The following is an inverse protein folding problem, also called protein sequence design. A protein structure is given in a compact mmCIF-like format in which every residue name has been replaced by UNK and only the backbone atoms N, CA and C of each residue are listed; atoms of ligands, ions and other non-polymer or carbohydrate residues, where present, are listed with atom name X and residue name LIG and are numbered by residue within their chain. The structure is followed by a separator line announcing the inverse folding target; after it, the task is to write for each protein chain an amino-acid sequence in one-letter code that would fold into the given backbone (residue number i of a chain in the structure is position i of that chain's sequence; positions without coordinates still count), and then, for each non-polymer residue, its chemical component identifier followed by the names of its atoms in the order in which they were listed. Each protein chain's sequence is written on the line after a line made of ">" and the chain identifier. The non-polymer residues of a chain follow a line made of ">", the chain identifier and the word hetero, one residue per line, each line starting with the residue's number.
data_IF_340504905195
#
_entry.id   IF_340504905195
#
_cell.length_a   1.000
_cell.length_b   1.000
_cell.length_c   1.000
_cell.angle_alpha   90.00
_cell.angle_beta   90.00
_cell.angle_gamma   90.00
#
_symmetry.space_group_name_H-M   'P 1'
#
loop_
_entity.id
_entity.type
_entity.pdbx_description
1 polymer ?
#
# COMPACT_ATOMS: atom_id res chain seq x y z
N UNK A 1 14.24 13.25 -21.45
CA UNK A 1 13.00 13.09 -20.50
C UNK A 1 13.59 13.44 -18.87
N UNK A 2 13.00 14.46 -18.34
CA UNK A 2 13.02 14.93 -17.23
C UNK A 2 12.59 13.92 -16.20
N UNK A 3 13.74 13.21 -15.36
CA UNK A 3 13.29 12.16 -14.56
C UNK A 3 12.39 13.17 -13.46
N UNK A 4 11.24 12.39 -13.13
CA UNK A 4 10.86 13.23 -11.79
C UNK A 4 11.48 12.54 -10.83
N UNK A 5 11.63 13.57 -9.67
CA UNK A 5 12.09 13.14 -8.04
C UNK A 5 11.10 12.88 -7.16
N UNK A 6 11.21 12.40 -6.00
CA UNK A 6 10.67 12.82 -4.65
C UNK A 6 10.87 14.22 -4.15
N UNK A 7 10.03 14.34 -3.80
CA UNK A 7 10.41 15.97 -2.51
C UNK A 7 11.51 15.90 -1.89
N UNK A 8 12.12 14.72 -1.71
CA UNK A 8 13.18 14.57 -1.18
C UNK A 8 14.62 14.53 -2.55
N UNK A 9 14.22 14.90 -3.69
CA UNK A 9 15.41 14.78 -4.78
C UNK A 9 15.82 13.06 -5.27
N UNK A 10 15.12 12.25 -4.70
CA UNK A 10 15.31 10.90 -5.01
C UNK A 10 14.40 10.66 -6.58
N UNK A 11 15.69 9.79 -7.61
CA UNK A 11 14.92 9.70 -8.83
C UNK A 11 13.71 8.85 -8.15
N UNK A 12 12.27 8.88 -8.95
CA UNK A 12 11.34 7.73 -8.93
C UNK A 12 11.57 6.56 -9.85
N UNK A 13 10.89 5.67 -9.57
CA UNK A 13 11.22 4.10 -10.49
C UNK A 13 10.44 4.53 -11.97
N UNK A 14 10.74 3.14 -12.78
CA UNK A 14 10.35 3.75 -14.45
C UNK A 14 8.91 3.76 -14.83
N UNK A 15 8.43 2.78 -13.77
CA UNK A 15 6.80 2.23 -13.80
C UNK A 15 6.00 3.85 -13.24
N UNK A 16 6.49 4.35 -11.71
CA UNK A 16 5.94 5.46 -11.33
C UNK A 16 5.65 6.69 -12.05
N UNK A 17 7.09 7.01 -12.87
CA UNK A 17 7.16 7.99 -13.93
C UNK A 17 6.19 7.75 -15.02
N UNK A 18 6.02 6.84 -15.38
CA UNK A 18 5.14 6.31 -16.60
C UNK A 18 3.57 6.29 -16.15
N UNK A 19 3.49 6.29 -14.78
CA UNK A 19 2.21 6.29 -14.36
C UNK A 19 2.06 7.72 -14.21
N UNK A 20 2.46 8.43 -13.53
CA UNK A 20 2.25 9.70 -13.85
C UNK A 20 2.29 10.59 -15.05
N UNK A 21 2.70 10.19 -16.19
CA UNK A 21 2.94 10.57 -17.08
C UNK A 21 1.52 10.43 -17.93
N UNK A 22 1.10 9.19 -17.97
CA UNK A 22 -0.03 8.59 -18.43
C UNK A 22 -1.17 9.56 -17.85
N UNK A 23 -1.18 9.83 -16.50
CA UNK A 23 -1.97 10.15 -15.88
C UNK A 23 -2.37 12.04 -16.23
N UNK A 24 -0.94 12.55 -16.61
CA UNK A 24 -0.78 14.09 -17.18
C UNK A 24 -1.39 13.99 -18.79
N UNK A 25 -1.19 13.16 -19.47
CA UNK A 25 -1.34 13.17 -20.89
C UNK A 25 -3.08 13.50 -20.79
N UNK A 26 -3.57 12.33 -19.50
CA UNK A 26 -5.10 12.49 -19.83
C UNK A 26 -6.03 13.33 -19.41
N UNK A 27 -5.34 14.20 -18.35
CA UNK A 27 -5.96 15.00 -17.43
C UNK A 27 -5.43 16.25 -17.47
N UNK A 28 -4.21 16.75 -17.63
CA UNK A 28 -3.56 17.97 -17.78
C UNK A 28 -4.00 19.03 -19.17
N UNK A 29 -4.10 19.88 -18.81
CA UNK A 29 -4.46 20.99 -19.87
C UNK A 29 -2.80 21.36 -20.75
N UNK A 30 -3.32 21.65 -21.47
CA UNK A 30 -1.40 21.62 -22.63
C UNK A 30 -0.84 22.69 -22.36
N UNK A 31 -1.73 23.49 -21.56
CA UNK A 31 -0.35 24.57 -20.96
C UNK A 31 0.40 24.32 -19.59
N UNK A 32 0.20 23.21 -18.56
CA UNK A 32 1.06 23.30 -17.52
C UNK A 32 2.32 22.88 -17.83
N UNK A 33 2.94 23.69 -17.77
CA UNK A 33 4.81 23.28 -17.33
C UNK A 33 5.05 22.10 -16.64
N UNK A 34 5.65 21.24 -17.13
CA UNK A 34 6.40 19.93 -16.11
C UNK A 34 6.74 20.52 -14.93
N UNK A 35 6.36 19.67 -13.82
CA UNK A 35 7.12 20.12 -12.44
C UNK A 35 7.95 19.06 -12.13
N UNK A 36 9.28 18.97 -11.32
CA UNK A 36 10.22 18.02 -10.99
C UNK A 36 9.79 17.47 -9.93
N UNK A 37 8.81 17.17 -9.12
CA UNK A 37 8.33 16.35 -8.09
C UNK A 37 6.97 15.94 -7.80
N UNK A 38 6.97 14.78 -7.51
CA UNK A 38 5.98 14.22 -7.42
C UNK A 38 5.79 13.82 -5.54
N UNK A 39 4.47 13.33 -5.20
CA UNK A 39 4.02 13.56 -3.69
C UNK A 39 3.40 12.20 -3.81
N UNK A 40 3.31 11.57 -2.41
CA UNK A 40 2.79 10.62 -1.90
C UNK A 40 1.54 11.40 -1.43
N UNK A 41 0.13 10.28 -1.65
CA UNK A 41 -1.13 10.71 -0.92
C UNK A 41 -0.70 11.39 1.05
N UNK A 42 0.61 10.44 1.62
CA UNK A 42 0.40 10.98 3.12
C UNK A 42 1.35 11.82 2.87
N UNK A 43 2.32 12.58 2.39
CA UNK A 43 2.82 13.98 1.89
C UNK A 43 1.90 14.66 2.14
N UNK A 44 1.17 15.22 0.80
CA UNK A 44 0.13 16.06 0.40
C UNK A 44 -1.49 16.07 1.42
N UNK A 45 -1.52 14.90 2.47
CA UNK A 45 -1.99 15.52 3.72
C UNK A 45 -1.31 16.23 4.64
N UNK A 46 -0.14 15.50 4.99
CA UNK A 46 0.24 16.12 6.22
C UNK A 46 0.83 17.55 5.82
N UNK A 47 1.09 18.13 4.89
CA UNK A 47 1.42 19.50 4.14
C UNK A 47 0.19 20.39 4.30
N UNK A 48 -0.94 19.44 4.09
CA UNK A 48 -2.86 19.93 3.85
C UNK A 48 -3.19 20.42 2.49
N UNK A 49 -1.92 19.93 1.37
CA UNK A 49 -2.13 21.03 0.55
C UNK A 49 -3.16 20.40 -0.32
N UNK A 50 -3.66 21.34 -1.00
CA UNK A 50 -5.35 20.89 -2.02
C UNK A 50 -4.75 20.04 -3.29
N UNK A 51 -5.57 18.96 -3.78
CA UNK A 51 -5.31 18.10 -5.06
C UNK A 51 -7.03 18.92 -5.46
N UNK A 52 -6.28 18.53 -6.84
CA UNK A 52 -7.67 18.93 -7.88
C UNK A 52 -8.40 17.78 -7.84
N UNK A 53 -9.87 17.78 -7.59
CA UNK A 53 -10.74 16.42 -7.86
C UNK A 53 -10.05 15.53 -8.92
N UNK A 54 -9.86 15.41 -10.11
CA UNK A 54 -9.93 14.48 -11.38
C UNK A 54 -8.12 13.39 -11.11
N UNK A 55 -7.66 13.94 -9.53
CA UNK A 55 -6.15 14.00 -9.03
C UNK A 55 -6.36 13.33 -7.97
N UNK A 56 -7.66 13.06 -7.51
CA UNK A 56 -7.82 12.65 -5.40
C UNK A 56 -7.95 11.07 -5.46
N UNK A 57 -7.64 10.12 -6.19
CA UNK A 57 -7.64 8.91 -5.90
C UNK A 57 -6.32 8.19 -6.80
N UNK A 58 -5.23 9.15 -7.13
CA UNK A 58 -3.75 8.36 -7.57
C UNK A 58 -3.10 8.53 -6.50
N UNK A 59 -2.44 7.07 -6.54
CA UNK A 59 -1.42 6.84 -5.71
C UNK A 59 -0.41 7.93 -5.65
N UNK A 60 0.30 8.26 -6.83
CA UNK A 60 1.28 9.18 -6.72
C UNK A 60 1.09 10.73 -7.71
N UNK A 61 0.48 11.82 -6.94
CA UNK A 61 0.21 12.74 -6.94
C UNK A 61 1.35 13.63 -8.08
N UNK A 62 2.06 13.80 -9.36
CA UNK A 62 2.58 14.74 -9.60
C UNK A 62 2.12 16.49 -9.01
N UNK A 63 3.44 17.68 -8.72
CA UNK A 63 3.19 18.90 -8.17
C UNK A 63 1.96 19.42 -8.98
N UNK A 64 1.74 19.45 -10.55
CA UNK A 64 0.63 19.54 -11.01
C UNK A 64 -0.70 19.85 -10.91
N UNK A 65 -0.66 17.90 -9.98
CA UNK A 65 -2.30 18.01 -9.27
C UNK A 65 -2.43 18.81 -8.45
N UNK A 66 -1.49 19.78 -7.62
CA UNK A 66 -2.15 20.69 -6.86
C UNK A 66 -2.66 21.76 -7.05
N UNK A 67 -3.66 22.77 -6.54
CA UNK A 67 -4.40 23.90 -6.78
C UNK A 67 -3.21 24.73 -6.36
N UNK A 68 -2.59 24.85 -5.89
CA UNK A 68 -1.30 26.04 -5.22
C UNK A 68 0.39 25.57 -5.77
N UNK A 69 0.93 26.37 -6.37
CA UNK A 69 2.34 25.85 -6.34
C UNK A 69 3.42 25.92 -4.78
N UNK A 70 4.35 24.31 -4.71
CA UNK A 70 4.83 24.40 -3.80
C UNK A 70 5.99 25.18 -3.30
N UNK A 71 6.88 25.32 -2.57
CA UNK A 71 8.10 25.61 -2.09
C UNK A 71 8.36 24.39 -1.62
N UNK A 72 9.57 23.57 -2.67
CA UNK A 72 9.98 22.02 -2.13
C UNK A 72 11.27 22.10 -0.23
N UNK A 73 11.73 23.09 -0.48
CA UNK A 73 12.24 23.33 0.56
C UNK A 73 11.64 23.58 2.00
N UNK A 74 10.56 24.43 2.05
CA UNK A 74 9.43 24.59 2.81
C UNK A 74 8.67 23.21 3.25
N UNK A 75 8.46 22.76 2.30
CA UNK A 75 7.80 21.33 1.78
C UNK A 75 8.77 20.01 3.20
N UNK A 76 9.68 20.11 2.44
CA UNK A 76 10.85 19.36 2.73
C UNK A 76 10.60 19.64 4.41
N UNK A 77 10.77 20.58 4.78
CA UNK A 77 11.30 21.10 6.01
C UNK A 77 9.86 20.70 6.92
N UNK A 78 8.98 21.25 6.71
CA UNK A 78 7.57 20.46 6.80
C UNK A 78 7.39 19.16 7.22
N UNK A 79 7.56 18.48 6.15
CA UNK A 79 7.55 16.84 6.40
C UNK A 79 8.49 16.68 7.35
N UNK A 80 9.61 16.87 7.51
CA UNK A 80 10.72 16.41 8.62
C UNK A 80 10.73 16.55 9.80
N UNK A 81 10.10 17.89 10.34
CA UNK A 81 10.40 18.72 11.57
C UNK A 81 9.26 18.92 11.98
N UNK A 82 8.19 18.82 11.31
CA UNK A 82 6.73 18.89 11.66
C UNK A 82 5.98 17.82 12.79
N UNK A 83 4.92 18.05 13.31
CA UNK A 83 4.13 16.79 14.01
C UNK A 83 3.83 16.35 12.82
N UNK A 84 3.44 14.82 12.67
CA UNK A 84 2.40 14.26 11.84
C UNK A 84 0.85 14.33 12.12
N UNK A 85 0.72 14.52 10.91
CA UNK A 85 -0.71 15.16 11.17
C UNK A 85 -1.61 13.40 11.00
N UNK A 86 -2.14 12.56 11.62
CA UNK A 86 -3.01 11.89 11.03
C UNK A 86 -4.43 11.49 11.20
N UNK A 87 -5.47 11.70 10.36
CA UNK A 87 -6.31 11.73 9.86
C UNK A 87 -7.03 10.36 10.11
N UNK A 88 -8.03 10.04 11.04
CA UNK A 88 -9.08 8.56 11.02
C UNK A 88 -9.70 8.63 10.39
N UNK A 89 -10.31 7.73 9.61
CA UNK A 89 -11.51 7.64 8.79
C UNK A 89 -12.11 6.55 9.62
N UNK A 90 -13.54 6.56 10.48
CA UNK A 90 -13.68 5.43 10.81
C UNK A 90 -14.49 3.99 9.54
N UNK A 91 -14.65 4.42 8.97
CA UNK A 91 -14.85 3.77 7.72
C UNK A 91 -14.05 2.88 6.80
N UNK A 92 -12.72 3.60 6.90
CA UNK A 92 -10.96 3.33 5.87
C UNK A 92 -10.11 3.18 6.67
N UNK A 93 -9.91 3.83 8.04
CA UNK A 93 -9.00 3.83 8.23
C UNK A 93 -8.14 4.85 8.79
N UNK A 94 -6.90 4.38 9.15
CA UNK A 94 -5.90 5.86 8.97
C UNK A 94 -4.74 5.91 8.60
N UNK A 95 -4.42 4.99 7.51
CA UNK A 95 -3.38 4.28 6.59
C UNK A 95 -3.83 5.17 5.55
N UNK A 96 -3.18 6.04 4.56
CA UNK A 96 -3.52 6.43 3.36
C UNK A 96 -2.36 5.23 2.76
N UNK A 97 -3.20 5.41 1.26
CA UNK A 97 -2.71 4.90 0.03
C UNK A 97 -1.18 5.13 -0.26
N UNK A 98 -0.03 4.38 0.14
CA UNK A 98 1.61 4.53 -0.06
C UNK A 98 2.28 3.36 -0.33
N UNK A 99 2.97 3.94 -1.21
CA UNK A 99 4.32 2.68 -2.09
C UNK A 99 5.29 3.46 -1.89
N UNK A 100 6.27 2.53 -1.92
CA UNK A 100 8.09 2.63 -2.53
C UNK A 100 7.76 3.09 -3.96
N UNK A 101 7.79 4.60 -4.37
CA UNK A 101 7.95 4.99 -5.68
C UNK A 101 9.20 4.95 -6.25
N UNK A 102 9.93 4.85 -5.21
CA UNK A 102 11.94 4.46 -5.76
C UNK A 102 11.79 3.53 -6.20
N UNK A 103 11.09 2.19 -5.72
CA UNK A 103 11.79 1.13 -5.88
C UNK A 103 11.25 0.22 -7.75
N UNK A 104 12.19 -0.14 -8.29
CA UNK A 104 11.48 -0.76 -9.29
C UNK A 104 10.21 -1.49 -9.37
N UNK A 105 10.38 -2.62 -8.14
CA UNK A 105 9.80 -3.54 -8.29
C UNK A 105 9.32 -3.51 -6.86
N UNK A 106 8.11 -4.03 -6.92
CA UNK A 106 7.54 -3.92 -5.19
C UNK A 106 6.71 -5.30 -4.88
N UNK A 107 6.52 -5.00 -3.32
CA UNK A 107 6.44 -6.81 -2.93
C UNK A 107 4.87 -6.45 -2.41
N UNK A 108 4.19 -7.43 -2.01
CA UNK A 108 2.86 -7.11 -1.69
C UNK A 108 2.42 -6.13 -0.13
N UNK A 109 3.48 -5.71 0.13
CA UNK A 109 3.69 -4.98 1.37
C UNK A 109 3.87 -3.48 0.66
N UNK A 110 3.97 -3.37 -0.33
CA UNK A 110 4.19 -1.51 -1.38
C UNK A 110 5.51 -1.48 -0.98
N UNK A 111 6.03 -1.96 -0.65
CA UNK A 111 7.94 -1.40 -0.79
C UNK A 111 8.97 -2.16 -1.67
N UNK A 112 10.27 -1.99 -1.84
CA UNK A 112 11.00 -2.72 -2.34
C UNK A 112 11.06 -4.12 -2.23
N UNK A 113 10.61 -4.74 -3.80
CA UNK A 113 10.88 -6.18 -3.38
C UNK A 113 12.28 -7.11 -3.02
N UNK A 114 13.40 -6.25 -3.42
CA UNK A 114 14.54 -6.69 -3.32
C UNK A 114 15.79 -5.20 -3.45
N UNK A 115 16.63 -5.72 -3.09
CA UNK A 115 17.79 -5.06 -3.07
C UNK A 115 18.82 -4.99 -4.39
N UNK A 116 18.79 -6.43 -4.72
CA UNK A 116 19.92 -6.94 -5.65
C UNK A 116 19.54 -6.04 -6.98
N UNK A 117 20.74 -5.82 -7.51
CA UNK A 117 20.95 -5.46 -9.06
C UNK A 117 20.34 -6.72 -9.98
N UNK A 118 20.97 -7.24 -9.64
CA UNK A 118 21.24 -8.39 -10.72
C UNK A 118 19.27 -9.27 -10.82
N UNK A 119 18.72 -9.29 -9.71
CA UNK A 119 17.28 -9.46 -9.53
C UNK A 119 16.04 -8.67 -10.30
N UNK A 120 16.74 -7.42 -9.94
CA UNK A 120 15.87 -6.26 -10.07
C UNK A 120 16.19 -5.87 -11.44
N UNK A 121 17.62 -6.19 -12.60
CA UNK A 121 17.48 -6.10 -14.04
C UNK A 121 16.67 -7.60 -14.56
N UNK A 122 16.72 -8.77 -13.88
CA UNK A 122 15.91 -9.22 -14.45
C UNK A 122 14.35 -9.65 -14.73
N UNK A 123 14.30 -8.93 -13.04
CA UNK A 123 12.66 -8.56 -13.49
C UNK A 123 12.56 -7.49 -14.44
N UNK A 124 13.30 -6.11 -14.81
CA UNK A 124 12.89 -5.01 -15.39
C UNK A 124 13.18 -5.68 -16.89
N UNK A 125 13.95 -6.70 -17.44
CA UNK A 125 13.62 -7.66 -18.83
C UNK A 125 12.54 -8.45 -18.85
N UNK A 126 11.92 -9.15 -18.08
CA UNK A 126 10.83 -9.73 -18.34
C UNK A 126 9.45 -8.51 -18.08
N UNK A 127 9.82 -7.88 -17.48
CA UNK A 127 8.64 -6.91 -17.52
C UNK A 127 8.33 -6.26 -18.38
N UNK A 128 9.92 -5.90 -19.42
CA UNK A 128 9.84 -5.08 -20.81
C UNK A 128 9.30 -5.97 -21.71
N UNK A 129 10.03 -7.22 -21.64
CA UNK A 129 9.41 -8.12 -22.47
C UNK A 129 7.33 -8.68 -22.26
N UNK A 130 7.44 -8.43 -21.51
CA UNK A 130 5.81 -9.07 -21.18
C UNK A 130 5.17 -7.49 -21.23
N UNK A 131 5.12 -6.87 -21.33
CA UNK A 131 4.56 -5.11 -21.25
C UNK A 131 3.79 -4.92 -20.19
N UNK A 132 4.46 -5.69 -19.08
CA UNK A 132 3.89 -5.77 -17.59
C UNK A 132 3.46 -4.08 -16.92
N UNK A 133 2.40 -4.02 -16.61
CA UNK A 133 2.11 -2.20 -16.35
C UNK A 133 2.67 -2.16 -14.91
N UNK A 134 2.08 -3.55 -14.23
CA UNK A 134 2.19 -3.25 -12.51
C UNK A 134 3.52 -3.64 -12.14
N UNK A 135 3.69 -2.45 -10.93
CA UNK A 135 5.00 -3.25 -10.37
C UNK A 135 4.95 -3.97 -9.25
N UNK A 136 4.07 -4.67 -9.10
CA UNK A 136 4.09 -5.68 -8.35
C UNK A 136 4.23 -7.38 -8.59
N UNK A 137 5.30 -7.78 -7.23
CA UNK A 137 5.84 -9.20 -7.86
C UNK A 137 5.62 -10.14 -6.45
N UNK A 138 4.69 -10.74 -6.56
CA UNK A 138 4.07 -11.41 -5.64
C UNK A 138 4.74 -13.22 -5.52
N UNK A 139 5.08 -14.06 -4.32
CA UNK A 139 5.34 -14.94 -4.32
C UNK A 139 3.88 -16.26 -4.73
N UNK A 140 3.88 -17.08 -5.07
CA UNK A 140 2.58 -17.83 -5.45
C UNK A 140 1.75 -18.34 -3.60
N UNK A 141 2.43 -18.04 -2.90
CA UNK A 141 1.77 -18.12 -1.82
C UNK A 141 0.86 -16.61 -1.11
N UNK A 142 1.90 -15.83 -1.65
CA UNK A 142 0.87 -14.75 -1.16
C UNK A 142 -0.09 -14.09 -2.06
N UNK A 143 0.14 -14.73 -3.72
CA UNK A 143 -0.99 -14.73 -4.56
C UNK A 143 -2.10 -15.12 -3.99
N UNK A 144 -2.25 -16.85 -3.51
CA UNK A 144 -3.17 -17.50 -3.27
C UNK A 144 -3.51 -16.76 -2.09
N UNK A 145 -3.20 -16.11 -0.24
CA UNK A 145 -3.38 -16.09 0.53
C UNK A 145 -4.29 -14.60 0.31
N UNK A 146 -3.54 -13.27 -0.40
CA UNK A 146 -4.47 -12.41 -0.34
C UNK A 146 -5.66 -12.32 -1.35
N UNK A 147 -4.85 -13.16 -2.83
CA UNK A 147 -6.37 -12.75 -3.39
C UNK A 147 -7.07 -14.08 -4.04
N UNK A 148 -6.89 -15.20 -4.33
CA UNK A 148 -7.54 -16.13 -4.79
C UNK A 148 -8.32 -16.82 -3.38
N UNK A 149 -7.74 -16.48 -2.11
CA UNK A 149 -8.41 -17.15 -1.19
C UNK A 149 -9.82 -15.97 -0.83
N UNK A 150 -9.68 -15.13 -1.59
CA UNK A 150 -10.91 -14.29 -0.95
C UNK A 150 -11.37 -14.00 -2.44
N UNK A 151 -12.81 -14.26 -3.08
CA UNK A 151 -13.20 -14.08 -4.34
C UNK A 151 -13.61 -12.43 -4.67
N UNK A 152 -14.01 -12.12 -3.22
CA UNK A 152 -14.61 -10.71 -3.49
C UNK A 152 -13.38 -9.46 -3.79
N UNK A 153 -12.45 -9.86 -3.48
CA UNK A 153 -10.81 -9.16 -3.92
C UNK A 153 -10.07 -9.66 -4.83
N UNK A 154 -10.03 -10.85 -5.12
CA UNK A 154 -10.26 -11.74 -6.86
C UNK A 154 -11.25 -10.32 -7.86
N UNK A 155 -12.79 -10.58 -7.63
CA UNK A 155 -12.99 -9.78 -8.25
C UNK A 155 -12.87 -8.27 -8.25
N UNK A 156 -12.80 -7.55 -6.75
CA UNK A 156 -12.35 -6.16 -6.89
C UNK A 156 -10.97 -5.82 -7.85
N UNK A 157 -10.45 -6.71 -7.82
CA UNK A 157 -9.06 -6.78 -8.37
C UNK A 157 -8.74 -7.06 -10.06
N UNK A 158 -10.28 -8.03 -10.62
CA UNK A 158 -10.07 -8.35 -11.84
C UNK A 158 -9.06 -9.46 -12.49
N UNK A 159 -8.61 -10.23 -10.81
CA UNK A 159 -8.06 -11.80 -11.48
C UNK A 159 -8.81 -12.58 -11.76
N UNK A 160 -8.24 -13.20 -12.80
CA UNK A 160 -8.76 -14.65 -13.67
C UNK A 160 -8.40 -15.59 -13.11
N UNK A 161 -9.41 -15.94 -12.25
CA UNK A 161 -10.21 -17.58 -11.61
C UNK A 161 -9.10 -18.47 -12.26
N UNK A 162 -8.89 -18.81 -13.86
CA UNK A 162 -8.83 -19.73 -14.47
C UNK A 162 -7.10 -19.98 -14.77
N UNK A 163 -6.25 -18.53 -14.83
CA UNK A 163 -5.35 -18.23 -14.71
C UNK A 163 -3.96 -18.89 -13.77
N UNK A 164 -5.14 -18.97 -12.59
CA UNK A 164 -4.36 -19.65 -11.26
C UNK A 164 -4.18 -21.42 -11.44
N UNK A 165 -3.30 -21.62 -11.91
CA UNK A 165 -3.29 -23.17 -12.10
C UNK A 165 -3.19 -23.66 -10.78
N UNK A 166 -4.46 -24.47 -10.50
CA UNK A 166 -4.00 -25.50 -9.39
C UNK A 166 -3.03 -26.42 -10.33
N UNK A 167 -2.30 -27.33 -9.07
CA UNK A 167 -1.12 -28.55 -9.40
C UNK A 167 -1.53 -29.12 -10.59
N UNK A 168 -2.63 -28.36 -11.34
CA UNK A 168 -2.77 -29.53 -12.74
C UNK A 168 -2.47 -28.88 -14.02
N UNK A 169 -2.41 -27.32 -14.19
CA UNK A 169 -1.86 -26.53 -15.48
C UNK A 169 -0.20 -26.55 -15.72
N UNK A 170 0.26 -27.54 -15.54
CA UNK A 170 1.81 -27.63 -15.48
C UNK A 170 2.47 -27.31 -17.03
N UNK A 171 1.64 -26.99 -17.69
CA UNK A 171 2.22 -26.55 -19.41
C UNK A 171 2.24 -25.45 -19.66
N UNK A 172 1.89 -24.01 -19.18
CA UNK A 172 1.99 -22.49 -18.90
C UNK A 172 3.35 -22.20 -18.30
N UNK A 173 4.02 -22.27 -18.21
CA UNK A 173 5.62 -21.69 -17.23
C UNK A 173 4.93 -20.23 -17.67
N UNK A 174 4.55 -20.03 -16.24
CA UNK A 174 4.48 -17.88 -15.82
C UNK A 174 5.56 -17.67 -15.61
N UNK A 175 5.85 -16.77 -15.96
CA UNK A 175 7.49 -16.12 -15.88
C UNK A 175 7.87 -15.88 -14.29
N UNK A 176 8.73 -16.59 -13.76
CA UNK A 176 9.19 -16.34 -12.57
C UNK A 176 10.39 -16.29 -11.76
N UNK A 177 10.82 -15.19 -10.88
CA UNK A 177 12.25 -14.85 -11.05
C UNK A 177 12.16 -14.85 -9.56
N UNK A 178 13.48 -16.09 -9.18
CA UNK A 178 14.39 -15.87 -8.16
C UNK A 178 14.60 -14.62 -7.49
N UNK A 179 14.24 -14.59 -6.02
CA UNK A 179 14.56 -13.07 -5.27
C UNK A 179 14.66 -13.11 -4.06
N UNK A 180 15.63 -12.66 -2.82
CA UNK A 180 15.89 -12.83 -1.91
C UNK A 180 14.86 -11.03 -1.72
N UNK A 181 13.63 -11.42 -0.98
CA UNK A 181 12.64 -10.73 -0.55
C UNK A 181 12.85 -9.03 0.35
N UNK A 182 12.27 -8.30 0.72
CA UNK A 182 11.89 -7.59 1.72
C UNK A 182 11.90 -8.03 3.23
N UNK A 183 11.75 -9.22 3.33
CA UNK A 183 11.60 -10.07 4.65
C UNK A 183 13.18 -10.70 4.78
N UNK A 184 14.03 -11.05 3.59
CA UNK A 184 15.21 -11.98 3.22
C UNK A 184 15.36 -13.16 2.95
N UNK A 185 14.01 -13.24 2.43
CA UNK A 185 13.74 -14.59 2.70
C UNK A 185 13.79 -14.77 0.72
N UNK A 186 14.98 -16.34 0.44
CA UNK A 186 14.98 -16.45 -1.04
C UNK A 186 13.57 -17.34 -1.31
N UNK A 187 12.91 -16.31 -2.46
CA UNK A 187 11.44 -17.10 -3.04
C UNK A 187 11.45 -16.57 -4.51
N UNK A 188 10.65 -17.36 -5.64
CA UNK A 188 10.33 -16.76 -6.56
C UNK A 188 8.92 -16.13 -6.65
N UNK A 189 9.08 -15.30 -7.36
CA UNK A 189 7.89 -14.37 -7.62
C UNK A 189 7.91 -14.15 -8.98
N UNK A 190 6.48 -14.00 -9.39
CA UNK A 190 5.59 -13.81 -10.67
C UNK A 190 4.89 -12.32 -10.06
N UNK A 191 5.10 -11.48 -12.05
CA UNK A 191 4.20 -10.00 -11.75
C UNK A 191 2.47 -10.71 -12.07
N UNK A 192 2.04 -9.55 -10.88
CA UNK A 192 0.62 -9.67 -10.94
C UNK A 192 -0.10 -9.83 -11.78
N UNK A 193 0.64 -8.85 -13.04
CA UNK A 193 0.00 -8.77 -14.34
C UNK A 193 -0.34 -10.20 -15.27
N UNK A 194 0.36 -11.10 -14.92
CA UNK A 194 0.32 -12.26 -15.82
C UNK A 194 -1.67 -13.01 -15.24
N UNK A 195 -2.05 -12.79 -13.92
CA UNK A 195 -3.10 -12.93 -13.42
C UNK A 195 -4.72 -12.20 -13.74
N UNK A 196 -4.14 -10.80 -14.21
CA UNK A 196 -5.40 -10.06 -14.54
C UNK A 196 -6.28 -10.52 -15.67
N UNK A 197 -7.12 -10.56 -15.25
CA UNK A 197 -8.75 -10.67 -16.77
C UNK A 197 -7.65 -9.52 -17.90
N UNK A 198 -7.33 -9.64 -18.74
CA UNK A 198 -7.56 -8.62 -20.44
C UNK A 198 -8.81 -8.09 -19.99
N UNK A 199 -8.89 -6.49 -19.50
CA UNK A 199 -9.91 -6.11 -19.55
C UNK A 199 -9.68 -4.74 -20.63
N UNK A 200 -10.77 -3.98 -20.95
CA UNK A 200 -10.53 -2.88 -22.32
C UNK A 200 -9.30 -2.08 -21.89
N UNK A 201 -8.98 -0.81 -22.26
CA UNK A 201 -7.80 0.07 -21.69
C UNK A 201 -8.27 0.85 -21.08
N UNK A 202 -10.02 1.18 -21.15
CA UNK A 202 -10.49 2.41 -20.39
C UNK A 202 -10.95 1.57 -18.78
N UNK A 203 -10.68 0.00 -18.41
CA UNK A 203 -10.77 -0.11 -17.33
C UNK A 203 -9.75 -0.38 -16.14
N UNK A 204 -8.36 -0.28 -17.04
CA UNK A 204 -7.20 -0.36 -16.48
C UNK A 204 -7.00 0.43 -15.02
N UNK A 205 -7.35 1.59 -15.01
CA UNK A 205 -6.86 2.88 -14.45
C UNK A 205 -7.53 2.22 -13.10
N UNK A 206 -9.06 1.13 -12.89
CA UNK A 206 -9.37 1.06 -11.96
C UNK A 206 -8.69 -0.11 -11.07
N UNK A 207 -8.24 -1.14 -12.06
CA UNK A 207 -7.62 -2.38 -11.72
C UNK A 207 -6.13 -1.56 -11.07
N UNK A 208 -5.74 -0.87 -11.39
CA UNK A 208 -4.31 -0.15 -11.02
C UNK A 208 -4.43 0.13 -9.39
N UNK A 209 -5.71 1.28 -9.47
CA UNK A 209 -6.14 1.80 -7.84
C UNK A 209 -6.22 1.00 -6.63
N UNK A 210 -6.76 -0.68 -7.34
CA UNK A 210 -7.22 -1.33 -6.73
C UNK A 210 -5.93 -2.08 -6.13
N UNK A 211 -5.23 -2.33 -7.05
CA UNK A 211 -3.49 -3.25 -6.55
C UNK A 211 -2.67 -2.13 -5.34
N UNK A 212 -2.75 -0.94 -5.48
CA UNK A 212 -2.13 0.35 -5.06
C UNK A 212 -2.96 -0.16 -3.55
N UNK A 213 -4.33 0.33 -3.36
CA UNK A 213 -4.78 -0.08 -2.53
C UNK A 213 -4.78 -0.91 -1.82
N UNK A 214 -4.41 -2.18 -1.69
CA UNK A 214 -4.13 -3.69 -1.55
C UNK A 214 -3.03 -4.16 -0.84
N UNK A 215 -2.09 -3.82 -2.02
CA UNK A 215 -0.73 -3.33 -2.39
C UNK A 215 0.15 -2.39 -1.63
N UNK A 216 0.07 -1.82 -0.11
CA UNK A 216 0.58 -0.70 0.46
C UNK A 216 1.61 -1.46 1.73
N UNK A 217 2.24 0.34 1.73
CA UNK A 217 2.40 0.58 3.17
C UNK A 217 1.67 0.59 4.34
N UNK A 218 1.98 -0.54 5.08
CA UNK A 218 1.04 -0.80 6.01
C UNK A 218 1.14 -1.83 7.28
N UNK A 219 1.86 -0.63 8.40
CA UNK A 219 2.65 -1.33 9.20
C UNK A 219 1.62 -1.04 10.89
N UNK A 220 0.60 -2.51 11.14
CA UNK A 220 0.10 -2.48 12.33
C UNK A 220 0.86 -2.58 13.36
N UNK A 221 0.12 -1.39 14.48
CA UNK A 221 1.13 -1.58 15.81
C UNK A 221 0.30 -1.80 16.85
N UNK A 222 0.93 -2.56 17.46
CA UNK A 222 0.46 -3.23 19.00
C UNK A 222 -0.15 -2.28 20.28
N UNK A 223 -0.89 -2.26 20.31
CA UNK A 223 -1.35 -0.74 21.16
C UNK A 223 -0.90 -1.39 22.54
N UNK A 224 -0.41 -2.40 23.22
CA UNK A 224 0.08 -2.83 24.55
C UNK A 224 1.75 -2.12 24.43
N UNK A 225 2.27 -2.77 23.26
CA UNK A 225 3.60 -2.87 23.27
C UNK A 225 4.38 -1.94 22.36
N UNK A 226 3.58 -0.71 21.78
CA UNK A 226 3.44 0.15 20.97
C UNK A 226 4.65 -0.05 19.79
N UNK A 227 5.08 -1.45 19.74
CA UNK A 227 5.40 -1.92 18.25
C UNK A 227 5.03 -2.67 17.33
N UNK A 228 5.33 -3.15 16.17
CA UNK A 228 4.89 -3.69 15.13
C UNK A 228 4.74 -4.93 15.73
N UNK A 229 3.81 -5.55 14.68
CA UNK A 229 3.55 -7.32 15.42
C UNK A 229 4.32 -7.41 14.13
N UNK A 230 4.65 -9.35 14.19
CA UNK A 230 5.63 -10.07 13.55
C UNK A 230 4.96 -9.70 12.21
N UNK A 231 5.83 -10.58 11.23
CA UNK A 231 5.29 -10.52 9.82
C UNK A 231 4.04 -11.28 9.62
N UNK A 232 3.78 -12.91 10.05
CA UNK A 232 2.31 -13.48 9.95
C UNK A 232 1.81 -12.69 10.79
N UNK A 233 1.35 -12.16 11.47
CA UNK A 233 0.10 -10.79 11.97
C UNK A 233 0.27 -9.40 11.31
N UNK A 234 1.09 -9.35 10.85
CA UNK A 234 0.65 -7.61 9.67
C UNK A 234 0.40 -8.33 8.70
N UNK A 235 0.71 -9.70 8.11
CA UNK A 235 -0.08 -10.05 6.92
C UNK A 235 -1.92 -10.54 6.83
N UNK A 236 -1.93 -11.21 8.56
CA UNK A 236 -3.35 -11.42 8.79
C UNK A 236 -3.79 -10.04 8.56
N UNK A 237 -3.28 -8.99 9.72
CA UNK A 237 -4.05 -8.04 9.61
C UNK A 237 -4.58 -6.88 8.31
N UNK A 238 -3.36 -7.70 7.50
CA UNK A 238 -3.50 -6.77 5.92
C UNK A 238 -4.37 -7.68 4.92
N UNK A 239 -4.65 -8.64 4.96
CA UNK A 239 -5.89 -9.59 4.68
C UNK A 239 -7.29 -8.78 5.04
N UNK A 240 -6.86 -8.67 6.18
CA UNK A 240 -8.36 -8.54 7.14
C UNK A 240 -9.05 -6.89 6.59
N UNK A 241 -7.88 -5.82 6.61
CA UNK A 241 -7.28 -4.63 5.95
C UNK A 241 -8.21 -4.71 4.30
N UNK A 242 -7.80 -5.59 3.83
CA UNK A 242 -8.10 -5.55 2.06
C UNK A 242 -9.41 -6.18 1.84
N UNK A 243 -9.78 -7.18 2.64
CA UNK A 243 -11.18 -7.80 3.11
C UNK A 243 -12.32 -6.65 3.02
N UNK A 244 -12.48 -6.12 4.45
CA UNK A 244 -13.47 -5.27 4.72
C UNK A 244 -12.84 -3.79 4.51
N UNK A 245 -11.99 -3.33 3.65
CA UNK A 245 -11.97 -2.15 3.22
C UNK A 245 -11.14 -0.60 4.30
N UNK A 246 -10.98 -1.53 5.43
CA UNK A 246 -10.52 -0.37 6.93
C UNK A 246 -9.31 -0.41 6.95
N UNK A 247 -8.68 0.41 6.87
CA UNK A 247 -7.05 -0.26 6.85
C UNK A 247 -6.70 0.69 8.31
N UNK A 248 -6.83 0.18 9.65
CA UNK A 248 -6.44 0.57 10.99
C UNK A 248 -5.12 0.37 10.97
N UNK A 249 -3.81 1.73 12.03
CA UNK A 249 -2.88 0.84 12.10
C UNK A 249 -2.60 0.11 13.47
N UNK A 250 -3.58 0.62 13.95
CA UNK A 250 -3.77 0.30 15.76
C UNK A 250 -4.92 -1.18 16.35
N UNK A 251 -3.97 -2.07 16.49
CA UNK A 251 -4.50 -3.21 17.02
C UNK A 251 -4.05 -3.61 18.20
N UNK A 252 -5.01 -4.52 19.29
CA UNK A 252 -4.76 -5.34 20.56
C UNK A 252 -5.61 -6.61 20.85
N UNK A 253 -5.31 -7.18 21.74
CA UNK A 253 -6.16 -7.90 22.26
C UNK A 253 -7.63 -7.40 23.26
N UNK A 254 -8.81 -7.79 23.27
CA UNK A 254 -9.21 -7.62 24.28
C UNK A 254 -9.03 -6.96 25.50
N UNK A 255 -8.00 -7.84 25.86
CA UNK A 255 -7.38 -7.80 27.30
C UNK A 255 -6.44 -6.38 27.28
N UNK A 256 -5.69 -6.74 26.38
CA UNK A 256 -4.87 -5.30 26.13
C UNK A 256 -5.18 -3.91 26.17
N UNK A 257 -6.47 -3.36 25.68
CA UNK A 257 -7.38 -2.50 25.65
C UNK A 257 -7.72 -2.47 27.50
N UNK A 258 -8.54 -3.43 27.30
CA UNK A 258 -8.64 -3.32 29.07
C UNK A 258 -7.45 -2.94 30.11
N UNK A 259 -6.19 -3.59 30.12
CA UNK A 259 -5.33 -3.17 30.76
C UNK A 259 -4.38 -1.78 30.54
N UNK A 260 -4.74 -1.10 29.57
CA UNK A 260 -4.49 0.13 29.35
C UNK A 260 -5.67 0.89 29.52
N UNK A 261 -6.62 0.35 30.11
CA UNK A 261 -8.23 1.22 30.46
C UNK A 261 -8.65 1.80 29.76
N UNK A 262 -9.08 1.26 28.61
CA UNK A 262 -9.36 1.69 27.06
C UNK A 262 -10.57 0.49 27.32
N UNK A 263 -12.15 1.05 27.17
CA UNK A 263 -13.31 0.56 27.04
C UNK A 263 -13.05 -0.10 25.67
N UNK A 264 -13.72 -1.63 25.15
CA UNK A 264 -13.80 -2.20 24.90
C UNK A 264 -15.30 -2.24 24.56
N UNK A 265 -16.38 -1.56 23.12
CA UNK A 265 -17.53 -2.14 22.56
C UNK A 265 -17.68 -3.78 22.46
N UNK A 266 -19.33 -3.96 22.76
CA UNK A 266 -19.55 -5.17 23.14
C UNK A 266 -19.55 -5.63 21.67
N UNK A 267 -19.02 -7.35 21.62
CA UNK A 267 -18.87 -7.64 20.10
C UNK A 267 -18.06 -7.51 19.31
N UNK A 268 -17.21 -6.90 19.11
CA UNK A 268 -16.10 -6.14 18.81
C UNK A 268 -15.84 -7.21 17.26
N UNK A 269 -15.85 -6.59 16.14
CA UNK A 269 -15.19 -6.88 15.07
C UNK A 269 -13.50 -6.89 15.22
N UNK A 270 -13.25 -8.34 14.50
CA UNK A 270 -11.84 -8.52 14.48
C UNK A 270 -11.14 -9.97 14.02
N UNK A 271 -10.05 -9.96 13.90
CA UNK A 271 -9.07 -11.11 13.22
C UNK A 271 -8.44 -12.19 14.21
N UNK A 272 -9.02 -13.31 14.21
CA UNK A 272 -7.98 -14.76 14.93
C UNK A 272 -7.47 -14.73 14.11
N UNK A 273 -5.57 -14.74 14.94
CA UNK A 273 -4.41 -15.01 13.92
C UNK A 273 -3.60 -15.94 15.13
N UNK A 274 -2.60 -16.17 14.81
CA UNK A 274 -1.49 -17.22 15.84
C UNK A 274 -0.16 -15.82 15.89
N UNK A 275 0.01 -16.07 17.13
CA UNK A 275 1.18 -15.33 17.66
C UNK A 275 2.65 -16.23 17.03
N UNK A 276 3.85 -15.89 17.19
CA UNK A 276 4.80 -16.29 17.24
C UNK A 276 5.25 -17.65 17.90
N UNK A 277 4.55 -18.14 18.56
CA UNK A 277 4.50 -19.07 18.99
C UNK A 277 3.45 -19.82 19.23
N UNK A 278 2.79 -20.02 18.07
CA UNK A 278 1.59 -20.66 17.07
C UNK A 278 0.26 -20.57 18.30
N UNK A 279 0.64 -19.68 19.37
CA UNK A 279 -0.79 -19.28 20.32
C UNK A 279 -1.68 -18.47 19.34
N UNK A 280 -3.13 -19.12 19.82
CA UNK A 280 -4.01 -18.09 18.78
C UNK A 280 -4.40 -16.79 19.69
N UNK A 281 -4.70 -15.96 18.99
CA UNK A 281 -5.35 -14.57 19.64
C UNK A 281 -6.59 -13.70 18.96
N UNK A 282 -7.33 -13.06 19.89
CA UNK A 282 -8.00 -12.25 18.99
C UNK A 282 -7.87 -11.36 18.86
N UNK A 283 -7.53 -10.34 17.81
CA UNK A 283 -6.78 -9.22 17.83
C UNK A 283 -8.50 -7.99 17.07
N UNK A 284 -8.56 -7.10 18.15
CA UNK A 284 -9.54 -5.92 17.16
C UNK A 284 -8.89 -4.87 16.87
N UNK A 285 -9.21 -4.06 16.56
CA UNK A 285 -8.64 -2.39 15.69
C UNK A 285 -9.57 -1.73 16.97
N UNK A 286 -8.50 -0.40 17.21
CA UNK A 286 -8.56 0.78 17.67
C UNK A 286 -10.25 0.98 17.77
N UNK A 287 -10.73 1.19 16.37
CA UNK A 287 -12.30 1.65 16.36
C UNK A 287 -13.43 1.05 16.95
N UNK A 288 -12.98 -0.47 17.33
CA UNK A 288 -13.89 -0.88 18.27
C UNK A 288 -14.06 -0.41 19.77
N UNK A 289 -12.70 0.97 20.48
CA UNK A 289 -13.30 1.35 21.55
C UNK A 289 -13.67 2.06 21.54
N UNK A 290 -14.61 2.87 22.81
CA UNK A 290 -15.52 3.88 22.71
C UNK A 290 -14.94 5.31 22.63
N UNK A 291 -13.79 5.40 22.91
CA UNK A 291 -12.95 6.51 22.52
C UNK A 291 -12.09 6.12 21.75
N UNK A 292 -11.73 5.57 20.72
CA UNK A 292 -10.67 5.97 19.63
C UNK A 292 -9.31 6.57 19.76
N UNK A 293 -9.81 7.79 19.79
CA UNK A 293 -8.42 9.19 19.91
C UNK A 293 -7.72 9.00 20.46
N UNK A 294 -8.43 8.90 22.04
CA UNK A 294 -7.09 8.57 23.36
C UNK A 294 -6.94 6.82 22.90
N UNK A 295 -7.01 6.35 21.88
CA UNK A 295 -6.37 4.82 21.59
C UNK A 295 -5.35 5.60 20.96
N UNK A 296 -5.42 6.12 20.22
CA UNK A 296 -4.29 6.83 18.76
C UNK A 296 -3.41 7.48 19.55
N UNK A 297 -3.89 8.28 20.12
CA UNK A 297 -3.25 9.01 20.68
C UNK A 297 -1.92 8.86 21.82
N UNK A 298 -2.78 7.77 22.46
CA UNK A 298 -1.56 6.78 23.42
C UNK A 298 -0.40 5.85 22.64
N UNK A 299 -0.81 5.51 21.04
CA UNK A 299 0.28 4.71 20.52
C UNK A 299 0.84 5.83 19.58
N UNK A 300 0.32 7.34 19.55
CA UNK A 300 1.52 8.36 18.67
C UNK A 300 1.23 9.58 19.20
N UNK A 301 1.92 9.48 20.45
CA UNK A 301 1.88 10.90 21.27
C UNK A 301 1.93 12.22 20.81
N UNK A 302 3.27 11.81 19.65
CA UNK A 302 3.80 12.75 18.80
C UNK A 302 2.56 13.70 17.75
N UNK A 303 1.92 12.77 17.82
CA UNK A 303 1.05 12.70 16.48
C UNK A 303 -0.28 13.97 16.44
N UNK A 304 -0.49 14.42 15.84
CA UNK A 304 -2.05 15.34 15.95
C UNK A 304 -2.71 14.51 15.09
N UNK A 305 -4.05 13.97 16.29
CA UNK A 305 -5.02 12.84 15.81
C UNK A 305 -6.36 13.46 15.75
N UNK A 306 -6.74 13.62 14.43
CA UNK A 306 -8.20 14.18 14.25
C UNK A 306 -9.26 13.22 13.11
N UNK A 307 -10.22 12.69 13.80
CA UNK A 307 -11.39 12.23 13.35
C UNK A 307 -12.20 12.87 12.27
N UNK A 308 -12.74 12.10 11.80
CA UNK A 308 -13.52 12.73 9.70
C UNK A 308 -14.52 11.60 9.36
#
# INVERSE_FOLDING_TARGET
>A
MSRRLTIFNEPIAPWADAMVHSALLKRASAAVRPMAHVLTSSQVHQLGLSVRPEYLLDAILPEEALWSTMHAGFARAVLVHSERWRKINRRRGDMPVVVDITAPALSARGVALTTSEEALSTLGGIAKEHGYETPFWLTREELMYFVFSHERVRMFLNFDASRFPGPLRAGESIPSVEVENDRGEICRVMNVSEFLKRVAPSASGVNRYGLFHCFRQFVPINVLTKRRFSHDVEDALRKCSISFGCWCSVWGTIHDYKTLGFEVLDGPLGVWVFDELDSPMYLTSAFSCTNPKAVFSHVYPNDLITFR
#
